data_IF_918211317516
#
_entry.id   IF_918211317516
#
_cell.length_a   1.000
_cell.length_b   1.000
_cell.length_c   1.000
_cell.angle_alpha   90.00
_cell.angle_beta   90.00
_cell.angle_gamma   90.00
#
_symmetry.space_group_name_H-M   'P 1'
#
loop_
_entity.id
_entity.type
_entity.pdbx_description
1 polymer ?
#
# COMPACT_ATOMS: atom_id res chain seq x y z
N UNK A 1 -2.32 -10.91 -6.28
CA UNK A 1 -1.86 -9.67 -6.99
C UNK A 1 -3.19 -9.30 -8.07
N UNK A 2 -3.88 -8.26 -7.94
CA UNK A 2 -4.65 -7.93 -9.07
C UNK A 2 -4.47 -6.78 -9.67
N UNK A 3 -4.78 -6.70 -10.98
CA UNK A 3 -4.42 -5.75 -11.67
C UNK A 3 -5.40 -5.03 -12.38
N UNK A 4 -5.63 -3.85 -12.54
CA UNK A 4 -6.88 -3.02 -13.07
C UNK A 4 -5.90 -2.02 -14.45
N UNK A 5 -6.64 -2.35 -15.62
CA UNK A 5 -5.95 -0.60 -17.19
C UNK A 5 -7.44 -0.05 -17.01
N UNK A 6 -6.70 1.25 -16.27
CA UNK A 6 -7.40 1.86 -16.29
C UNK A 6 -7.90 2.75 -17.53
N UNK A 7 -7.92 2.39 -18.87
CA UNK A 7 -8.07 3.26 -20.00
C UNK A 7 -9.00 2.42 -20.95
N UNK A 8 -9.02 1.17 -20.64
CA UNK A 8 -9.82 -0.10 -21.47
C UNK A 8 -11.73 0.58 -20.92
N UNK A 9 -12.32 0.63 -22.79
CA UNK A 9 -13.50 1.61 -22.11
C UNK A 9 -14.74 0.26 -22.73
N UNK A 10 -14.43 -1.17 -22.98
CA UNK A 10 -15.65 -2.03 -23.37
C UNK A 10 -15.15 -2.90 -22.23
N UNK A 11 -16.48 -3.04 -21.51
CA UNK A 11 -16.89 -4.11 -20.56
C UNK A 11 -16.23 -4.68 -19.54
N UNK A 12 -15.27 -3.96 -18.73
CA UNK A 12 -14.84 -3.71 -17.68
C UNK A 12 -15.28 -2.92 -16.80
N UNK A 13 -16.42 -3.29 -15.54
CA UNK A 13 -16.79 -2.73 -14.49
C UNK A 13 -15.96 -2.25 -13.72
N UNK A 14 -15.56 -0.94 -13.01
CA UNK A 14 -14.44 -0.88 -12.16
C UNK A 14 -14.94 -2.01 -10.94
N UNK A 15 -14.29 -2.46 -10.21
CA UNK A 15 -14.44 -3.51 -9.30
C UNK A 15 -15.10 -2.66 -8.13
N UNK A 16 -16.34 -3.23 -7.77
CA UNK A 16 -17.29 -2.35 -6.62
C UNK A 16 -16.23 -2.42 -5.19
N UNK A 17 -16.38 -1.28 -4.69
CA UNK A 17 -15.54 -0.47 -3.53
C UNK A 17 -15.84 -1.71 -2.52
N UNK A 18 -17.07 -2.29 -2.03
CA UNK A 18 -16.77 -3.66 -1.00
C UNK A 18 -15.78 -4.39 -1.45
N UNK A 19 -15.28 -4.92 -2.85
CA UNK A 19 -14.31 -5.84 -3.24
C UNK A 19 -12.86 -4.99 -3.35
N UNK A 20 -12.51 -4.13 -4.15
CA UNK A 20 -11.61 -3.14 -3.75
C UNK A 20 -11.02 -3.29 -2.29
N UNK A 21 -12.28 -2.55 -1.33
CA UNK A 21 -11.72 -2.99 0.11
C UNK A 21 -11.03 -4.47 0.73
N UNK A 22 -10.96 -5.51 -0.15
CA UNK A 22 -10.23 -6.57 0.49
C UNK A 22 -9.07 -6.67 0.21
N UNK A 23 -8.40 -5.78 -0.89
CA UNK A 23 -7.41 -5.71 -0.73
C UNK A 23 -6.63 -4.69 -0.03
N UNK A 24 -5.28 -5.37 0.66
CA UNK A 24 -4.10 -4.85 1.71
C UNK A 24 -3.74 -3.25 1.37
N UNK A 25 -3.30 -3.09 -0.07
CA UNK A 25 -2.94 -1.85 -0.65
C UNK A 25 -3.29 -1.85 -2.26
N UNK A 26 -3.41 -0.77 -2.28
CA UNK A 26 -3.99 0.08 -4.05
C UNK A 26 -2.48 0.69 -4.18
N UNK A 27 -1.66 -0.18 -5.23
CA UNK A 27 -0.29 0.52 -5.83
C UNK A 27 -0.72 1.24 -6.98
N UNK A 28 -0.30 2.31 -7.14
CA UNK A 28 -0.16 3.20 -8.66
C UNK A 28 1.35 2.73 -9.72
N UNK A 29 1.29 2.63 -10.87
CA UNK A 29 2.33 1.94 -11.39
C UNK A 29 2.14 3.21 -11.86
N UNK A 30 3.62 3.65 -11.83
CA UNK A 30 4.04 4.75 -13.15
C UNK A 30 4.76 4.21 -14.25
N UNK A 31 5.14 4.65 -15.30
CA UNK A 31 5.52 4.23 -15.95
C UNK A 31 7.67 4.48 -15.26
N UNK A 32 8.61 3.24 -15.96
CA UNK A 32 9.75 3.42 -15.45
C UNK A 32 10.89 4.55 -15.85
N UNK A 33 11.63 4.81 -15.53
CA UNK A 33 12.60 5.73 -15.81
C UNK A 33 12.87 5.33 -17.66
N UNK A 34 13.15 6.79 -18.27
CA UNK A 34 14.01 6.28 -19.46
C UNK A 34 15.16 5.51 -19.61
N UNK A 35 16.01 5.30 -18.75
CA UNK A 35 17.00 4.97 -18.23
C UNK A 35 16.75 3.14 -18.24
N UNK A 36 15.68 2.73 -16.68
CA UNK A 36 15.45 1.78 -16.59
C UNK A 36 14.66 1.02 -17.96
N UNK A 37 14.21 1.51 -18.88
CA UNK A 37 12.88 1.56 -19.89
C UNK A 37 13.92 0.86 -20.85
N UNK A 38 14.89 1.82 -21.19
CA UNK A 38 16.11 0.90 -21.81
C UNK A 38 16.77 -0.33 -21.49
N UNK A 39 16.58 -0.43 -19.98
CA UNK A 39 17.71 -1.68 -19.80
C UNK A 39 16.37 -3.16 -19.69
N UNK A 40 15.48 -2.86 -19.47
CA UNK A 40 14.40 -3.55 -19.97
C UNK A 40 13.94 -4.39 -21.52
N UNK A 41 14.05 -3.36 -22.39
CA UNK A 41 14.32 -3.50 -23.72
C UNK A 41 15.47 -4.47 -24.34
N UNK A 42 16.49 -3.80 -23.42
CA UNK A 42 17.87 -4.39 -23.74
C UNK A 42 18.21 -5.82 -23.24
N UNK A 43 17.38 -6.20 -22.01
CA UNK A 43 17.44 -7.36 -21.68
C UNK A 43 16.28 -8.53 -22.41
N UNK A 44 15.28 -7.91 -23.21
CA UNK A 44 14.17 -8.18 -24.11
C UNK A 44 15.30 -9.18 -25.46
N UNK A 45 15.73 -8.10 -25.49
CA UNK A 45 16.50 -8.38 -26.96
C UNK A 45 17.56 -9.27 -26.78
N UNK A 46 18.04 -9.50 -25.62
CA UNK A 46 19.06 -11.00 -24.87
C UNK A 46 18.50 -11.80 -25.27
N UNK A 47 17.17 -12.24 -25.62
CA UNK A 47 16.70 -13.57 -25.23
C UNK A 47 16.41 -13.76 -23.73
N UNK A 48 16.40 -13.52 -23.08
CA UNK A 48 15.54 -13.35 -21.87
C UNK A 48 14.14 -14.17 -21.37
N UNK A 49 14.09 -15.32 -21.73
CA UNK A 49 12.79 -16.07 -21.10
C UNK A 49 11.91 -15.44 -20.00
N UNK A 50 11.24 -14.74 -20.34
CA UNK A 50 9.99 -13.90 -19.14
C UNK A 50 8.91 -14.85 -18.86
N UNK A 51 8.72 -15.94 -18.91
CA UNK A 51 7.75 -16.42 -18.34
C UNK A 51 8.40 -17.90 -18.05
N UNK A 52 9.07 -18.30 -17.88
CA UNK A 52 9.64 -19.41 -17.32
C UNK A 52 11.21 -18.66 -16.38
N UNK A 53 10.67 -18.57 -14.86
CA UNK A 53 11.79 -18.08 -14.17
C UNK A 53 13.37 -18.58 -14.19
N UNK A 54 13.44 -19.91 -14.38
CA UNK A 54 14.39 -20.99 -14.34
C UNK A 54 15.21 -20.62 -15.37
N UNK A 55 14.43 -20.50 -16.59
CA UNK A 55 15.34 -20.23 -17.47
C UNK A 55 15.43 -19.24 -17.93
N UNK A 56 14.88 -17.85 -17.42
CA UNK A 56 15.28 -16.38 -17.02
C UNK A 56 16.92 -16.77 -16.30
N UNK A 57 16.99 -17.64 -15.41
CA UNK A 57 18.41 -17.74 -14.51
C UNK A 57 18.10 -17.17 -13.58
N UNK A 58 16.88 -17.21 -12.80
CA UNK A 58 16.13 -16.90 -11.14
C UNK A 58 17.00 -18.36 -11.12
N UNK A 59 17.49 -17.83 -9.51
CA UNK A 59 17.68 -19.19 -8.42
C UNK A 59 17.04 -18.99 -7.60
N UNK A 60 16.12 -20.24 -6.85
CA UNK A 60 15.77 -20.02 -5.69
C UNK A 60 16.36 -19.54 -4.58
N UNK A 61 16.68 -18.36 -4.07
CA UNK A 61 16.96 -18.20 -2.75
C UNK A 61 16.46 -18.51 -1.29
N UNK A 62 14.87 -18.95 -1.22
CA UNK A 62 14.39 -19.32 -0.42
C UNK A 62 13.23 -20.39 -0.29
N UNK A 63 13.41 -20.91 0.47
CA UNK A 63 11.91 -22.33 0.40
C UNK A 63 10.63 -22.08 1.04
N UNK A 64 9.38 -22.70 1.00
CA UNK A 64 8.41 -22.21 1.72
C UNK A 64 8.84 -22.76 3.08
N UNK A 65 9.53 -23.21 3.63
CA UNK A 65 9.59 -23.41 5.16
C UNK A 65 10.25 -21.88 5.39
N UNK A 66 10.93 -21.17 4.83
CA UNK A 66 11.82 -20.05 5.05
C UNK A 66 10.61 -18.68 5.06
N UNK A 67 9.66 -19.06 3.97
CA UNK A 67 8.63 -17.86 3.92
C UNK A 67 7.67 -18.12 5.02
N UNK A 68 7.35 -19.40 5.94
CA UNK A 68 6.42 -19.24 7.23
C UNK A 68 7.92 -18.79 8.21
N UNK A 69 9.18 -19.36 8.42
CA UNK A 69 9.42 -18.51 8.83
C UNK A 69 9.64 -16.91 9.48
N UNK A 70 9.95 -16.41 8.06
CA UNK A 70 9.67 -14.46 7.85
C UNK A 70 8.31 -14.27 8.33
N UNK A 71 7.10 -14.88 8.10
CA UNK A 71 5.96 -14.87 9.09
C UNK A 71 5.99 -14.98 10.44
N UNK A 72 6.41 -16.11 11.09
CA UNK A 72 6.41 -16.26 12.48
C UNK A 72 7.67 -14.72 12.57
N UNK A 73 8.22 -14.52 11.97
CA UNK A 73 9.62 -13.51 12.31
C UNK A 73 8.38 -11.73 12.42
N UNK A 74 7.93 -11.63 11.38
CA UNK A 74 6.82 -10.44 11.16
C UNK A 74 6.15 -10.52 12.38
N UNK A 75 5.63 -11.61 12.81
CA UNK A 75 4.52 -11.70 13.84
C UNK A 75 5.26 -10.90 15.20
N UNK A 76 6.50 -11.13 15.51
CA UNK A 76 7.02 -11.42 16.97
C UNK A 76 7.51 -9.44 16.71
N UNK A 77 7.30 -8.72 16.00
CA UNK A 77 7.46 -7.21 15.53
C UNK A 77 6.71 -7.19 16.57
N UNK A 78 6.90 -5.95 17.66
CA UNK A 78 6.37 -5.29 18.06
C UNK A 78 5.63 -3.68 17.95
N UNK A 79 4.13 -4.17 18.12
CA UNK A 79 3.70 -3.13 17.43
C UNK A 79 2.87 -2.11 19.60
N UNK A 80 3.31 -1.39 19.76
CA UNK A 80 3.02 -0.56 20.99
C UNK A 80 2.08 0.47 21.13
N UNK A 81 1.61 0.34 22.38
CA UNK A 81 -0.08 1.07 22.57
C UNK A 81 0.19 2.19 21.79
N UNK A 82 1.08 2.99 21.96
CA UNK A 82 1.13 4.65 21.49
C UNK A 82 0.72 4.19 20.09
N UNK A 83 1.58 3.18 18.78
CA UNK A 83 1.32 2.64 17.53
C UNK A 83 -0.36 3.34 17.45
N UNK A 84 -0.75 1.75 18.41
CA UNK A 84 -2.50 1.76 18.09
C UNK A 84 -3.03 3.43 17.93
N UNK A 85 -2.62 3.76 19.07
CA UNK A 85 -3.60 5.46 19.21
C UNK A 85 -3.44 5.80 18.19
N UNK A 86 -1.90 5.88 17.46
CA UNK A 86 -1.78 6.71 16.13
C UNK A 86 -2.63 6.55 14.98
N UNK A 87 -2.52 5.15 14.24
CA UNK A 87 -3.47 4.72 13.69
C UNK A 87 -4.84 4.52 13.81
N UNK A 88 -5.55 4.64 15.29
CA UNK A 88 -6.91 4.95 15.22
C UNK A 88 -7.15 6.85 14.75
N UNK A 89 -6.30 7.48 15.49
CA UNK A 89 -6.20 9.11 15.52
C UNK A 89 -5.85 9.26 13.74
N UNK A 90 -5.39 8.40 13.09
CA UNK A 90 -5.22 8.67 11.68
C UNK A 90 -6.28 8.56 11.03
N UNK A 91 -6.98 7.69 11.57
CA UNK A 91 -8.46 6.99 11.04
C UNK A 91 -9.64 7.57 11.06
N UNK A 92 -9.34 8.47 12.57
CA UNK A 92 -10.64 9.22 13.22
C UNK A 92 -10.35 10.49 12.40
N UNK A 93 -9.11 11.04 12.04
CA UNK A 93 -8.78 12.66 11.14
C UNK A 93 -9.21 12.17 9.40
N UNK A 94 -9.41 11.05 9.18
CA UNK A 94 -9.78 10.47 7.97
C UNK A 94 -11.14 10.85 7.92
N UNK A 95 -12.36 10.01 8.89
CA UNK A 95 -13.60 10.46 8.76
C UNK A 95 -14.17 11.68 9.70
N UNK A 96 -13.04 12.75 10.34
CA UNK A 96 -13.64 14.25 10.19
C UNK A 96 -13.19 15.07 9.39
N UNK A 97 -12.39 14.74 8.55
CA UNK A 97 -12.08 15.66 7.05
C UNK A 97 -13.30 16.47 6.33
N UNK A 98 -13.72 17.27 5.87
CA UNK A 98 -14.49 17.64 5.40
C UNK A 98 -15.14 17.26 3.80
N UNK A 99 -13.37 17.00 3.35
CA UNK A 99 -13.71 16.45 1.79
C UNK A 99 -13.68 15.05 2.16
N UNK A 100 -14.16 14.42 2.95
CA UNK A 100 -14.25 13.15 2.77
C UNK A 100 -16.41 12.95 3.28
N UNK A 101 -16.36 11.58 2.39
CA UNK A 101 -18.09 11.50 2.72
C UNK A 101 -17.64 9.59 3.45
N UNK A 102 -16.86 9.18 3.10
CA UNK A 102 -16.31 7.84 3.95
C UNK A 102 -15.12 7.51 4.29
N UNK A 103 -14.70 8.19 5.47
CA UNK A 103 -13.43 7.77 5.83
C UNK A 103 -13.26 6.44 6.21
N UNK A 104 -11.91 6.20 6.54
CA UNK A 104 -11.32 4.60 6.60
C UNK A 104 -11.54 4.05 7.68
N UNK A 105 -12.42 2.52 7.74
CA UNK A 105 -13.12 1.49 8.15
C UNK A 105 -11.99 1.09 9.21
N UNK A 106 -12.32 0.87 10.55
CA UNK A 106 -11.47 -0.48 11.09
C UNK A 106 -10.25 -1.34 10.64
N UNK A 107 -11.40 -2.06 9.25
CA UNK A 107 -10.39 -2.90 8.59
C UNK A 107 -9.15 -2.19 7.74
N UNK A 108 -9.09 -0.72 7.42
CA UNK A 108 -8.07 -0.31 7.12
C UNK A 108 -7.17 0.23 8.02
N UNK A 109 -7.50 0.11 9.45
CA UNK A 109 -6.42 0.30 10.18
C UNK A 109 -5.76 -0.99 10.88
N UNK A 110 -6.53 -2.06 10.50
CA UNK A 110 -5.67 -3.58 11.07
C UNK A 110 -4.75 -3.79 9.79
N UNK A 111 -4.98 -3.47 8.89
CA UNK A 111 -4.36 -4.11 7.65
C UNK A 111 -3.53 -2.91 7.53
N UNK A 112 -3.59 -1.49 7.53
CA UNK A 112 -2.06 -0.57 8.07
C UNK A 112 -1.67 -1.33 8.73
N UNK A 113 -1.84 -1.37 10.48
CA UNK A 113 -1.33 -2.14 11.43
C UNK A 113 -0.31 -3.28 11.01
N UNK A 114 -1.29 -4.55 10.04
CA UNK A 114 0.06 -5.46 9.31
C UNK A 114 0.80 -5.54 8.48
N UNK A 115 0.81 -4.21 7.74
CA UNK A 115 1.44 -3.74 6.68
C UNK A 115 2.29 -3.05 7.44
N UNK A 116 2.68 -2.02 8.61
CA UNK A 116 3.37 -1.37 9.19
C UNK A 116 4.53 -2.55 9.83
N UNK A 117 4.21 -3.62 10.52
CA UNK A 117 4.81 -4.33 11.14
C UNK A 117 5.42 -5.28 9.93
N UNK A 118 5.22 -5.59 8.75
CA UNK A 118 6.08 -6.16 7.97
C UNK A 118 7.10 -5.58 7.31
N UNK A 119 6.51 -4.08 7.32
CA UNK A 119 7.79 -3.00 6.93
C UNK A 119 8.74 -3.17 8.06
N UNK A 120 8.26 -2.79 8.54
CA UNK A 120 9.50 -2.46 10.42
C UNK A 120 10.39 -4.16 10.02
N UNK A 121 9.77 -5.51 9.90
CA UNK A 121 10.70 -6.16 9.88
C UNK A 121 11.75 -6.51 9.06
N UNK A 122 11.16 -5.64 7.44
CA UNK A 122 12.00 -5.50 6.31
C UNK A 122 13.06 -4.55 6.69
N UNK A 123 12.65 -3.38 7.49
CA UNK A 123 13.62 -2.55 7.39
C UNK A 123 14.75 -2.49 8.90
N UNK A 124 14.37 -4.28 8.99
CA UNK A 124 15.26 -4.90 10.33
C UNK A 124 15.01 -4.18 11.58
N UNK A 125 13.87 -3.49 11.85
CA UNK A 125 13.32 -2.63 13.09
C UNK A 125 12.49 -3.75 13.66
N UNK A 126 12.56 -4.00 15.32
CA UNK A 126 11.80 -4.90 16.22
C UNK A 126 10.36 -4.26 16.53
N UNK A 127 10.48 -3.51 16.32
CA UNK A 127 9.25 -2.60 16.50
C UNK A 127 8.89 -1.29 15.58
N UNK A 128 7.37 -1.33 15.47
CA UNK A 128 7.15 -0.20 14.33
C UNK A 128 7.14 1.03 14.91
N UNK A 129 7.64 2.26 14.27
CA UNK A 129 8.30 3.41 14.41
C UNK A 129 6.40 4.33 13.69
N UNK A 130 6.65 5.12 13.92
CA UNK A 130 5.24 6.34 13.22
C UNK A 130 5.99 6.48 11.61
N UNK A 131 7.11 6.46 11.58
CA UNK A 131 7.26 6.39 10.05
C UNK A 131 7.31 5.09 8.70
N UNK A 132 7.42 4.12 9.67
CA UNK A 132 6.60 2.86 9.00
C UNK A 132 5.09 2.76 8.97
N UNK A 133 4.29 3.40 9.45
CA UNK A 133 2.71 3.53 9.67
C UNK A 133 2.47 4.63 8.21
N UNK A 134 3.52 5.93 8.17
CA UNK A 134 3.17 6.74 7.49
C UNK A 134 3.37 6.62 6.27
N UNK A 135 4.52 5.76 6.18
CA UNK A 135 4.77 5.46 4.82
C UNK A 135 3.84 4.33 3.76
N UNK A 136 3.04 3.47 4.62
CA UNK A 136 2.13 2.34 3.90
C UNK A 136 0.68 3.10 4.18
N UNK A 137 0.74 4.49 4.70
CA UNK A 137 -0.72 5.33 5.44
C UNK A 137 -1.80 5.42 3.91
N UNK A 138 -1.34 6.24 2.38
CA UNK A 138 -1.60 6.02 1.52
C UNK A 138 -2.33 4.76 0.84
N UNK A 139 -1.22 3.93 0.17
CA UNK A 139 -1.19 2.97 -0.14
C UNK A 139 -2.43 2.08 0.63
N UNK A 140 -2.54 1.73 1.75
CA UNK A 140 -3.29 1.29 2.54
C UNK A 140 -4.75 1.87 2.49
N UNK A 141 -5.15 3.18 2.54
CA UNK A 141 -6.14 3.54 2.63
C UNK A 141 -7.25 4.29 1.47
N UNK A 142 -6.18 4.69 0.29
CA UNK A 142 -6.68 5.28 -0.34
C UNK A 142 -7.97 4.94 -1.74
N UNK A 143 -8.31 3.17 -1.83
CA UNK A 143 -9.57 2.72 -2.09
C UNK A 143 -10.16 2.85 -1.09
N UNK A 144 -10.16 3.14 -0.04
CA UNK A 144 -11.10 3.02 1.28
C UNK A 144 -11.71 4.17 1.34
N UNK A 145 -11.31 5.44 0.52
CA UNK A 145 -11.95 6.37 1.23
C UNK A 145 -13.17 7.00 -0.14
N UNK A 146 -14.15 7.77 0.14
CA UNK A 146 -14.38 8.18 -0.86
C UNK A 146 -14.77 9.71 -0.30
N UNK A 147 -14.52 10.07 -1.55
CA UNK A 147 -14.23 11.70 -1.30
C UNK A 147 -15.87 12.36 -1.81
N UNK A 148 -15.86 13.51 -1.24
CA UNK A 148 -17.24 14.12 -1.53
C UNK A 148 -17.42 15.05 -3.05
N UNK A 149 -18.07 14.93 -3.69
CA UNK A 149 -17.70 15.43 -5.28
C UNK A 149 -17.16 16.62 -5.07
N UNK A 150 -17.80 17.58 -4.50
CA UNK A 150 -17.20 18.94 -4.25
C UNK A 150 -15.78 18.51 -4.28
N UNK A 151 -14.94 18.10 -3.05
CA UNK A 151 -13.91 18.24 -3.30
C UNK A 151 -13.01 17.64 -4.71
N UNK A 152 -14.13 16.67 -5.14
CA UNK A 152 -13.67 15.88 -6.84
C UNK A 152 -13.34 17.10 -7.67
N UNK A 153 -14.11 17.48 -7.86
CA UNK A 153 -14.36 19.13 -8.66
C UNK A 153 -13.25 19.86 -8.44
N UNK A 154 -12.88 20.28 -7.42
CA UNK A 154 -11.52 20.97 -6.47
C UNK A 154 -10.25 20.24 -6.65
N UNK A 155 -10.15 19.42 -7.38
CA UNK A 155 -8.82 18.51 -7.75
C UNK A 155 -8.54 17.45 -6.92
N UNK A 156 -8.73 17.22 -5.04
CA UNK A 156 -8.19 16.77 -4.73
C UNK A 156 -8.53 15.48 -5.18
N UNK A 157 -7.48 14.74 -3.86
CA UNK A 157 -7.15 13.27 -4.20
C UNK A 157 -7.47 12.48 -2.69
N UNK A 158 -7.97 10.69 -2.84
CA UNK A 158 -7.85 10.52 -1.42
C UNK A 158 -5.99 10.44 -1.60
N UNK A 159 -5.30 10.64 -1.88
CA UNK A 159 -3.87 10.45 -1.48
C UNK A 159 -3.39 12.19 -0.95
N UNK A 160 -4.17 13.05 -1.82
CA UNK A 160 -3.54 14.60 -1.47
C UNK A 160 -4.46 14.80 0.39
N UNK A 161 -5.17 14.25 0.30
CA UNK A 161 -6.39 14.19 1.66
C UNK A 161 -5.60 13.64 2.91
N UNK A 162 -5.52 12.41 2.56
CA UNK A 162 -4.41 11.80 3.09
C UNK A 162 -3.05 12.32 3.70
N UNK A 163 -2.11 13.04 2.80
CA UNK A 163 -0.95 13.73 3.03
C UNK A 163 -1.59 15.03 4.11
N UNK A 164 -2.44 15.73 3.98
CA UNK A 164 -2.97 16.80 4.84
C UNK A 164 -3.16 16.14 6.30
N UNK A 165 -4.37 15.16 6.51
CA UNK A 165 -3.98 14.16 7.22
C UNK A 165 -2.95 13.75 8.46
N UNK A 166 -1.99 13.06 7.93
CA UNK A 166 -0.88 12.75 8.69
C UNK A 166 -0.25 14.08 9.11
N UNK A 167 -0.05 15.17 7.89
CA UNK A 167 0.50 16.85 8.46
C UNK A 167 -0.02 16.71 9.66
N UNK A 168 -1.08 16.95 10.00
CA UNK A 168 -2.30 17.09 11.04
C UNK A 168 -1.80 16.52 12.16
N UNK A 169 -1.84 14.95 12.22
CA UNK A 169 -1.93 13.83 13.09
C UNK A 169 -1.04 13.90 13.94
N UNK A 170 -0.29 14.07 14.86
CA UNK A 170 1.08 14.21 15.97
C UNK A 170 1.48 12.79 15.70
N UNK A 171 2.48 12.59 15.45
CA UNK A 171 2.91 11.21 15.85
C UNK A 171 3.81 11.30 17.11
N UNK A 172 3.47 9.83 17.96
CA UNK A 172 4.09 9.50 19.44
C UNK A 172 5.74 9.67 19.25
N UNK A 173 5.62 10.55 20.28
CA UNK A 173 7.58 10.22 20.91
C UNK A 173 8.33 8.79 21.48
#
# INVERSE_FOLDING_TARGET
>A
MATQNPIEYEGTYPLPEAQQDRFLFKVRLDYPSPADEMEVLRRWESGIELRDPVKAGVEPVLSAADIEACRAHVSRVVLDEKIRRYVVDLASATRAAPEIALGASTRAEVLLMLGARAYAAFDGHEFVTPDHVKALLAPAFRHRLILRPEAEVAGQTPDSVLDAVAGRVVPPR
#
